data_IF_678453562353
#
_entry.id   IF_678453562353
#
_cell.length_a   1.000
_cell.length_b   1.000
_cell.length_c   1.000
_cell.angle_alpha   90.00
_cell.angle_beta   90.00
_cell.angle_gamma   90.00
#
_symmetry.space_group_name_H-M   'P 1'
#
loop_
_entity.id
_entity.type
_entity.pdbx_description
1 polymer ?
#
# COMPACT_ATOMS: atom_id res chain seq x y z
N UNK A 1 1.97 -11.72 6.36
CA UNK A 1 2.48 -10.32 7.22
C UNK A 1 0.80 -9.25 7.20
N UNK A 2 0.87 -8.44 8.47
CA UNK A 2 -0.61 -7.42 8.48
C UNK A 2 -0.24 -5.82 8.65
N UNK A 3 -1.12 -5.08 7.98
CA UNK A 3 -0.42 -4.01 8.46
C UNK A 3 -1.73 -3.14 8.51
N UNK A 4 -1.37 -2.27 9.64
CA UNK A 4 -2.80 -1.20 10.13
C UNK A 4 -2.52 0.22 10.45
N UNK A 5 -3.45 1.15 10.69
CA UNK A 5 -3.17 2.50 10.90
C UNK A 5 -3.31 3.02 9.55
N UNK A 6 -3.53 4.31 9.41
CA UNK A 6 -3.67 5.36 8.45
C UNK A 6 -3.20 4.88 6.94
N UNK A 7 -2.16 4.40 6.91
CA UNK A 7 -1.25 3.85 5.42
C UNK A 7 -1.72 2.70 4.61
N UNK A 8 -2.49 2.12 5.43
CA UNK A 8 -3.47 0.74 5.14
C UNK A 8 -4.74 1.02 4.30
N UNK A 9 -5.36 2.65 4.86
CA UNK A 9 -6.35 3.07 4.09
C UNK A 9 -5.78 4.06 3.02
N UNK A 10 -4.60 4.29 3.02
CA UNK A 10 -4.38 5.33 1.93
C UNK A 10 -4.12 4.81 0.82
N UNK A 11 -4.55 5.33 -0.53
CA UNK A 11 -4.70 4.75 -1.91
C UNK A 11 -3.62 5.10 -2.59
N UNK A 12 -2.43 5.83 -1.92
CA UNK A 12 -1.34 5.99 -2.87
C UNK A 12 -0.25 4.77 -2.49
N UNK A 13 -0.37 4.42 -0.93
CA UNK A 13 0.39 3.42 -0.19
C UNK A 13 -0.08 1.86 -0.11
N UNK A 14 -1.18 1.74 -0.59
CA UNK A 14 -1.67 0.35 -1.05
C UNK A 14 -0.61 -0.65 -2.19
N UNK A 15 -0.03 0.14 -3.04
CA UNK A 15 0.67 -0.26 -4.14
C UNK A 15 2.15 -0.74 -3.70
N UNK A 16 2.32 -0.19 -2.98
CA UNK A 16 3.92 -0.56 -2.24
C UNK A 16 3.63 -1.44 -0.89
N UNK A 17 2.66 -1.58 -0.42
CA UNK A 17 2.17 -2.29 0.93
C UNK A 17 1.45 -4.06 0.30
N UNK A 18 1.14 -4.07 -0.91
CA UNK A 18 0.50 -4.72 -1.43
C UNK A 18 1.89 -5.55 -2.33
N UNK A 19 2.69 -4.78 -2.94
CA UNK A 19 4.07 -4.90 -3.48
C UNK A 19 4.90 -5.89 -2.53
N UNK A 20 4.98 -5.05 -1.25
CA UNK A 20 5.84 -5.71 -0.45
C UNK A 20 5.44 -7.38 0.16
N UNK A 21 4.19 -8.12 -0.35
CA UNK A 21 3.35 -9.24 0.34
C UNK A 21 2.51 -9.28 1.73
N UNK A 22 2.12 -8.06 1.55
CA UNK A 22 1.10 -7.90 2.63
C UNK A 22 0.00 -9.04 2.83
N UNK A 23 -0.62 -9.48 3.12
CA UNK A 23 -1.84 -10.77 3.03
C UNK A 23 -3.09 -10.02 3.85
N UNK A 24 -2.89 -9.28 4.71
CA UNK A 24 -4.52 -8.85 5.57
C UNK A 24 -3.84 -7.02 5.73
N UNK A 25 -5.16 -6.22 5.27
CA UNK A 25 -5.12 -4.96 6.42
C UNK A 25 -5.99 -4.52 6.89
N UNK A 26 -5.45 -4.25 8.49
CA UNK A 26 -6.79 -3.71 8.81
C UNK A 26 -7.34 -2.66 8.76
N UNK A 27 -8.19 -1.88 8.45
CA UNK A 27 -8.77 -0.39 8.50
C UNK A 27 -10.04 0.10 9.09
N UNK A 28 -10.67 0.89 9.17
CA UNK A 28 -12.14 1.49 9.84
C UNK A 28 -13.08 0.39 9.02
N UNK A 29 -14.07 0.22 9.56
CA UNK A 29 -14.72 -0.65 9.10
C UNK A 29 -15.54 0.10 7.61
N UNK A 30 -15.91 1.23 8.12
CA UNK A 30 -16.48 2.66 7.01
C UNK A 30 -15.77 2.89 5.37
N UNK A 31 -14.44 2.48 5.52
CA UNK A 31 -13.44 2.27 4.57
C UNK A 31 -13.13 0.89 3.85
N UNK A 32 -13.98 0.11 4.59
CA UNK A 32 -13.32 -1.77 3.49
C UNK A 32 -13.98 -1.81 2.46
N UNK A 33 -14.74 -0.71 2.21
CA UNK A 33 -15.32 -1.23 0.82
C UNK A 33 -14.75 -0.67 -0.45
N UNK A 34 -14.69 0.55 -0.12
CA UNK A 34 -13.22 1.41 -0.99
C UNK A 34 -11.98 0.96 -1.02
N UNK A 35 -11.12 0.64 0.19
CA UNK A 35 -9.71 0.28 0.04
C UNK A 35 -9.99 -1.68 -0.84
N UNK A 36 -11.06 -2.35 -0.40
CA UNK A 36 -11.03 -3.52 -1.09
C UNK A 36 -11.81 -3.03 -2.93
N UNK A 37 -12.34 -2.23 -2.91
CA UNK A 37 -12.35 -1.76 -4.19
C UNK A 37 -11.39 -1.59 -5.17
N UNK A 38 -10.12 -0.47 -4.47
CA UNK A 38 -8.62 -0.11 -4.71
C UNK A 38 -8.24 -1.43 -5.11
N UNK A 39 -7.93 -2.57 -3.91
CA UNK A 39 -6.60 -3.36 -4.13
C UNK A 39 -7.53 -4.40 -5.60
N UNK A 40 -8.61 -4.26 -6.02
CA UNK A 40 -9.20 -5.24 -7.02
C UNK A 40 -8.65 -4.59 -7.81
N UNK A 41 -8.13 -3.08 -8.34
CA UNK A 41 -8.50 -2.34 -9.42
C UNK A 41 -6.44 -2.80 -9.93
N UNK A 42 -5.73 -3.19 -8.78
CA UNK A 42 -4.22 -3.04 -8.60
C UNK A 42 -3.63 -4.49 -9.59
N UNK A 43 -3.02 -4.21 -10.37
CA UNK A 43 -1.96 -4.87 -11.06
C UNK A 43 -0.52 -5.69 -9.66
N UNK A 44 -0.43 -6.80 -9.49
CA UNK A 44 0.15 -7.53 -8.81
C UNK A 44 1.81 -7.59 -8.96
N UNK A 45 1.72 -7.64 -10.27
CA UNK A 45 2.99 -7.59 -10.62
C UNK A 45 3.71 -6.12 -11.04
N UNK A 46 2.60 -5.18 -11.37
CA UNK A 46 3.77 -3.59 -11.04
C UNK A 46 3.68 -3.75 -9.49
N UNK A 47 2.58 -3.22 -8.27
CA UNK A 47 2.75 -3.69 -7.30
C UNK A 47 4.36 -4.08 -6.98
N UNK A 48 4.70 -5.37 -7.39
CA UNK A 48 5.85 -5.90 -6.90
C UNK A 48 6.96 -5.00 -7.48
N UNK A 49 7.04 -4.84 -8.23
CA UNK A 49 8.12 -3.92 -9.26
C UNK A 49 8.10 -2.66 -8.53
N UNK A 50 7.39 -1.82 -8.04
CA UNK A 50 7.92 -0.75 -7.42
C UNK A 50 7.80 -0.70 -5.71
N UNK A 51 7.59 -1.49 -5.53
CA UNK A 51 8.33 -2.06 -3.97
C UNK A 51 10.00 -2.32 -4.10
N UNK A 52 10.07 -3.54 -5.13
CA UNK A 52 11.44 -3.79 -5.03
C UNK A 52 12.53 -2.50 -5.78
N UNK A 53 12.12 -1.66 -6.46
CA UNK A 53 12.43 -0.67 -7.05
C UNK A 53 12.39 0.73 -5.98
N UNK A 54 11.79 1.23 -4.70
CA UNK A 54 11.74 1.76 -3.65
C UNK A 54 12.70 1.26 -2.41
N UNK A 55 12.49 -0.17 -2.36
CA UNK A 55 13.65 -0.88 -1.37
C UNK A 55 15.48 -0.90 -2.22
N UNK A 56 15.48 -0.49 -3.52
CA UNK A 56 16.68 -0.32 -4.12
C UNK A 56 17.72 0.98 -4.07
N UNK A 57 16.48 1.69 -3.79
CA UNK A 57 17.38 3.15 -2.79
C UNK A 57 17.46 3.05 -1.81
N UNK A 58 18.93 4.22 -2.24
CA UNK A 58 19.18 5.06 -0.32
C UNK A 58 18.46 5.80 -0.15
N UNK A 59 17.84 5.61 1.10
CA UNK A 59 17.28 6.27 2.11
C UNK A 59 16.55 7.34 1.74
N UNK A 60 15.21 7.07 1.31
CA UNK A 60 14.77 8.33 0.87
C UNK A 60 13.45 8.78 1.78
N UNK A 61 13.84 10.48 2.38
CA UNK A 61 12.82 10.97 3.16
C UNK A 61 11.81 12.51 2.28
N UNK A 62 11.30 11.72 2.09
CA UNK A 62 9.89 12.76 1.31
C UNK A 62 8.90 12.95 2.34
N UNK A 63 8.43 14.52 2.46
CA UNK A 63 7.54 14.81 3.36
C UNK A 63 6.14 14.87 2.64
N UNK A 64 5.11 14.09 2.51
CA UNK A 64 3.92 14.32 1.83
C UNK A 64 3.02 15.57 2.70
N UNK A 65 3.22 16.43 1.99
CA UNK A 65 2.13 17.81 2.22
C UNK A 65 0.69 17.29 2.53
N UNK A 66 -0.05 17.44 3.26
CA UNK A 66 -1.31 17.07 3.13
C UNK A 66 -1.78 18.98 2.97
#
# INVERSE_FOLDING_TARGET
VDVCGEAASDENSLPIIIGLGTDELSVAAARVGQVRQWVRELDFAECRRRSEALLGQSGHTSRQRV
#
